data_IF_129541863763
#
_entry.id   IF_129541863763
#
_cell.length_a   1.000
_cell.length_b   1.000
_cell.length_c   1.000
_cell.angle_alpha   90.00
_cell.angle_beta   90.00
_cell.angle_gamma   90.00
#
_symmetry.space_group_name_H-M   'P 1'
#
loop_
_entity.id
_entity.type
_entity.pdbx_description
1 polymer ?
#
# COMPACT_ATOMS: atom_id res chain seq x y z
N UNK A 1 -16.93 0.10 4.82
CA UNK A 1 -17.10 1.32 5.01
C UNK A 1 -18.68 1.40 5.76
N UNK A 2 -18.35 2.34 7.09
CA UNK A 2 -19.35 3.00 8.12
C UNK A 2 -20.32 3.56 7.11
N UNK A 3 -21.57 3.64 7.18
CA UNK A 3 -22.95 4.73 7.05
C UNK A 3 -22.75 6.35 7.33
N UNK A 4 -21.70 6.28 8.59
CA UNK A 4 -20.87 7.82 8.99
C UNK A 4 -19.48 8.11 8.21
N UNK A 5 -19.09 7.33 7.38
CA UNK A 5 -17.48 6.98 6.74
C UNK A 5 -16.07 6.73 7.26
N UNK A 6 -16.26 6.13 8.68
CA UNK A 6 -15.27 5.67 9.33
C UNK A 6 -14.53 4.35 7.82
N UNK A 7 -13.49 3.85 8.14
CA UNK A 7 -12.75 2.87 7.44
C UNK A 7 -11.63 2.15 8.51
N UNK A 8 -10.95 1.34 7.60
CA UNK A 8 -10.15 0.15 8.35
C UNK A 8 -10.31 -0.65 9.02
N UNK A 9 -11.48 -1.54 8.98
CA UNK A 9 -12.36 -2.97 8.81
C UNK A 9 -11.95 -3.96 8.10
N UNK A 10 -10.62 -3.96 7.50
CA UNK A 10 -10.31 -4.47 6.81
C UNK A 10 -10.86 -5.39 5.44
N UNK A 11 -12.26 -4.69 5.06
CA UNK A 11 -13.18 -5.88 4.31
C UNK A 11 -12.67 -5.13 2.76
N UNK A 12 -12.70 -5.87 2.05
CA UNK A 12 -12.10 -5.74 0.58
C UNK A 12 -12.97 -4.55 0.10
N UNK A 13 -13.77 -4.14 0.22
CA UNK A 13 -14.91 -2.96 0.39
C UNK A 13 -14.17 -1.43 0.30
N UNK A 14 -13.07 -1.94 1.54
CA UNK A 14 -12.36 -0.63 2.18
C UNK A 14 -10.86 -0.91 1.46
N UNK A 15 -10.38 -1.73 1.20
CA UNK A 15 -8.69 -2.03 1.32
C UNK A 15 -8.28 -2.25 -0.47
N UNK A 16 -9.33 -2.66 -1.31
CA UNK A 16 -8.81 -2.80 -2.52
C UNK A 16 -9.29 -1.10 -3.54
N UNK A 17 -8.18 -0.28 -3.58
CA UNK A 17 -8.47 0.67 -4.62
C UNK A 17 -7.15 0.57 -5.73
N UNK A 18 -8.17 1.13 -7.19
CA UNK A 18 -8.14 0.92 -8.36
C UNK A 18 -6.24 1.55 -8.65
N UNK A 19 -5.33 1.11 -8.83
CA UNK A 19 -4.28 1.34 -9.41
C UNK A 19 -4.31 1.84 -10.66
N UNK A 20 -3.68 2.71 -11.58
CA UNK A 20 -3.82 3.45 -12.33
C UNK A 20 -1.80 3.64 -12.73
N UNK A 21 -1.17 2.93 -14.23
CA UNK A 21 -0.09 3.82 -14.43
C UNK A 21 -0.21 3.78 -16.01
N UNK A 22 0.58 4.93 -16.86
CA UNK A 22 0.78 4.91 -18.34
C UNK A 22 2.10 5.49 -17.91
N UNK A 23 2.82 5.24 -19.20
CA UNK A 23 3.69 5.98 -20.07
C UNK A 23 5.31 5.17 -20.60
N UNK A 24 5.84 5.76 -20.91
CA UNK A 24 7.41 4.96 -20.98
C UNK A 24 7.52 3.66 -20.28
N UNK A 25 7.78 2.66 -20.68
CA UNK A 25 8.28 1.55 -19.94
C UNK A 25 6.58 0.94 -19.37
N UNK A 26 5.90 1.56 -19.32
CA UNK A 26 4.48 0.45 -18.67
C UNK A 26 3.89 -0.51 -20.32
N UNK A 27 3.65 -1.44 -20.38
CA UNK A 27 3.05 -2.33 -21.22
C UNK A 27 1.71 -2.16 -21.37
N UNK A 28 1.38 -1.70 -22.72
CA UNK A 28 -0.08 -1.39 -22.97
C UNK A 28 -0.99 -2.74 -22.95
N UNK A 29 -1.20 -2.95 -21.58
CA UNK A 29 -2.15 -4.47 -21.43
C UNK A 29 -3.17 -3.64 -21.05
N UNK A 30 -4.32 -4.40 -21.27
CA UNK A 30 -6.19 -4.22 -21.44
C UNK A 30 -6.75 -5.21 -19.84
N UNK A 31 -5.48 -6.01 -19.28
CA UNK A 31 -6.48 -6.95 -18.46
C UNK A 31 -5.83 -6.23 -17.18
N UNK A 32 -6.92 -6.50 -16.44
CA UNK A 32 -6.79 -6.17 -14.60
C UNK A 32 -5.90 -6.87 -14.02
N UNK A 33 -4.83 -6.25 -13.58
CA UNK A 33 -4.24 -7.00 -12.17
C UNK A 33 -4.39 -6.54 -10.89
N UNK A 34 -4.74 -7.82 -10.18
CA UNK A 34 -4.61 -7.40 -8.59
C UNK A 34 -3.11 -7.63 -8.43
N UNK A 35 -2.87 -6.17 -7.51
CA UNK A 35 -1.91 -6.48 -7.39
C UNK A 35 -1.63 -5.57 -5.40
N UNK A 36 -0.62 -6.24 -4.40
CA UNK A 36 -0.56 -5.20 -3.45
C UNK A 36 -0.31 -4.01 -3.48
N UNK A 37 -0.54 -3.38 -2.42
CA UNK A 37 -0.43 -2.18 -2.11
C UNK A 37 1.59 -1.89 -1.98
N UNK A 38 2.23 -3.12 -1.75
CA UNK A 38 3.37 -3.18 -1.22
C UNK A 38 3.88 -3.48 -2.71
N UNK A 39 3.49 -3.66 -3.88
CA UNK A 39 4.41 -4.38 -5.36
C UNK A 39 4.67 -2.81 -5.65
N UNK A 40 3.85 -1.28 -4.91
CA UNK A 40 4.21 0.48 -5.98
C UNK A 40 5.55 0.61 -5.50
N UNK A 41 6.36 0.08 -4.71
CA UNK A 41 7.45 0.83 -4.17
C UNK A 41 8.48 -0.01 -5.48
N UNK A 42 8.66 -1.18 -5.68
CA UNK A 42 9.71 -2.35 -6.76
C UNK A 42 8.99 -1.99 -7.98
N UNK A 43 8.24 -1.53 -8.30
CA UNK A 43 7.22 -0.63 -9.49
C UNK A 43 8.03 0.77 -9.91
N UNK A 44 7.64 1.58 -8.92
CA UNK A 44 8.19 2.76 -9.25
C UNK A 44 10.16 2.48 -9.28
N UNK A 45 10.45 1.87 -8.39
CA UNK A 45 12.11 1.80 -8.54
C UNK A 45 12.65 1.00 -9.70
N UNK A 46 11.95 0.33 -10.64
CA UNK A 46 12.17 -0.36 -11.91
C UNK A 46 11.93 0.92 -12.74
N UNK A 47 10.98 2.15 -13.03
CA UNK A 47 10.80 2.74 -13.79
C UNK A 47 12.00 3.90 -13.68
N UNK A 48 12.15 4.08 -12.54
CA UNK A 48 13.42 5.29 -12.32
C UNK A 48 15.12 4.62 -12.20
N UNK A 49 15.07 3.19 -12.55
CA UNK A 49 16.47 2.67 -12.68
C UNK A 49 17.45 2.92 -11.08
N UNK A 50 16.49 2.99 -9.73
CA UNK A 50 17.12 2.70 -8.52
C UNK A 50 17.49 1.37 -8.39
N UNK A 51 18.02 0.52 -7.52
CA UNK A 51 17.78 -0.11 -6.71
C UNK A 51 16.41 -0.61 -5.81
N UNK A 52 15.91 -1.69 -5.80
CA UNK A 52 15.04 -2.15 -5.13
C UNK A 52 14.91 -2.19 -3.72
N UNK A 53 14.38 -0.77 -2.57
CA UNK A 53 13.96 -1.33 -1.07
C UNK A 53 13.79 -2.71 -1.20
N UNK A 54 14.45 -3.18 -0.29
CA UNK A 54 14.29 -4.61 0.39
C UNK A 54 13.51 -4.59 1.67
N UNK A 55 12.77 -3.57 1.70
CA UNK A 55 11.94 -2.98 3.09
C UNK A 55 10.97 -1.95 2.15
N UNK A 56 9.58 -2.95 1.83
CA UNK A 56 8.87 -2.35 1.49
C UNK A 56 7.55 -2.40 1.87
N UNK A 57 7.30 -3.38 3.34
CA UNK A 57 6.83 -3.21 4.56
C UNK A 57 7.43 -2.42 5.65
N UNK A 58 6.46 -1.90 6.56
CA UNK A 58 7.12 -1.18 8.13
C UNK A 58 6.58 -2.41 8.72
N UNK A 59 7.56 -3.18 8.78
CA UNK A 59 6.76 -3.82 10.30
C UNK A 59 7.25 -2.69 11.36
N UNK A 60 6.09 -2.29 12.30
CA UNK A 60 6.06 -1.80 13.26
C UNK A 60 7.24 -2.11 14.56
N UNK A 61 7.35 -3.36 14.62
CA UNK A 61 8.70 -3.98 14.95
C UNK A 61 10.19 -2.55 14.80
N UNK A 62 10.60 -2.44 13.86
CA UNK A 62 11.20 -1.72 13.92
C UNK A 62 11.49 -0.42 14.58
N UNK A 63 10.65 0.20 15.02
CA UNK A 63 10.38 1.45 16.11
C UNK A 63 9.95 1.56 16.92
N UNK A 64 9.93 0.84 17.79
CA UNK A 64 9.02 0.69 19.14
C UNK A 64 10.27 0.52 20.47
N UNK A 65 11.07 1.38 20.58
CA UNK A 65 11.74 1.53 21.91
C UNK A 65 10.06 2.52 22.59
N UNK A 66 9.21 1.93 23.06
CA UNK A 66 8.23 2.39 23.94
C UNK A 66 7.55 3.89 23.96
N UNK A 67 6.24 3.14 23.18
CA UNK A 67 5.02 3.74 23.03
C UNK A 67 4.14 2.79 23.26
N UNK A 68 3.64 3.90 24.86
CA UNK A 68 2.63 3.07 25.75
C UNK A 68 0.81 3.49 25.08
N UNK A 69 0.89 3.13 24.07
CA UNK A 69 -0.40 3.05 23.57
C UNK A 69 -1.89 3.22 24.83
N UNK A 70 -1.78 4.70 25.25
CA UNK A 70 -2.78 4.64 26.23
C UNK A 70 -4.29 4.75 25.67
N UNK A 71 -5.10 3.74 26.41
CA UNK A 71 -6.79 2.97 26.18
C UNK A 71 -7.43 4.35 25.88
N UNK A 72 -7.97 5.46 24.83
CA UNK A 72 -9.24 5.63 23.86
C UNK A 72 -9.81 5.35 22.74
N UNK A 73 -10.28 4.23 23.16
CA UNK A 73 -11.42 3.74 22.03
C UNK A 73 -12.98 4.62 22.17
N UNK A 74 -12.82 5.37 20.99
CA UNK A 74 -14.46 5.53 20.69
C UNK A 74 -15.59 4.18 20.22
#
# INVERSE_FOLDING_TARGET
MTDWGSHGSGSTDETETPFVAWGAGITNDSHLYHIEQTDITPLISTLIGIPIPINNEVTLQALAPSIHFGHNTF
#
